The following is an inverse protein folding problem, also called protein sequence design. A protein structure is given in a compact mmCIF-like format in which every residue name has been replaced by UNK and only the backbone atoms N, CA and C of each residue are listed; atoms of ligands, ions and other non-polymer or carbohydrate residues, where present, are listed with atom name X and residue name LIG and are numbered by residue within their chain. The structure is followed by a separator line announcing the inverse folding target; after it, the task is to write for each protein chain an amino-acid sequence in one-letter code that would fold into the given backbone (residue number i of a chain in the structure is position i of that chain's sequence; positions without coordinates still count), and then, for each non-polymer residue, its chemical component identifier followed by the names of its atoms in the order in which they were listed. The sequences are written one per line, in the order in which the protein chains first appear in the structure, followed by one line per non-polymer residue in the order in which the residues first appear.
data_IF_364207685287
#
_entry.id   IF_364207685287
#
_cell.length_a   1.000
_cell.length_b   1.000
_cell.length_c   1.000
_cell.angle_alpha   90.00
_cell.angle_beta   90.00
_cell.angle_gamma   90.00
#
_symmetry.space_group_name_H-M   'P 1'
#
loop_
_entity.id
_entity.type
_entity.pdbx_description
1 polymer ?
#
# COMPACT_ATOMS: atom_id res chain seq x y z
N UNK A 1 -17.17 6.60 -7.97
CA UNK A 1 -16.34 6.38 -6.48
C UNK A 1 -15.30 6.07 -6.85
N UNK A 2 -14.09 7.02 -6.54
CA UNK A 2 -12.42 6.51 -6.81
C UNK A 2 -12.40 6.07 -5.27
N UNK A 3 -11.41 5.49 -4.89
CA UNK A 3 -11.01 5.36 -3.51
C UNK A 3 -9.32 4.91 -3.78
N UNK A 4 -8.95 6.18 -2.91
CA UNK A 4 -7.70 6.77 -2.91
C UNK A 4 -7.10 6.31 -1.26
N UNK A 5 -5.73 5.77 -1.17
CA UNK A 5 -5.01 5.06 -0.30
C UNK A 5 -3.49 6.50 -0.29
N UNK A 6 -3.08 7.39 1.17
CA UNK A 6 -1.92 7.59 0.75
C UNK A 6 -1.06 6.82 1.56
N UNK A 7 0.23 7.74 1.66
CA UNK A 7 1.52 7.30 2.48
C UNK A 7 2.35 5.78 2.07
N UNK A 8 1.60 4.96 1.57
CA UNK A 8 2.20 3.88 1.03
C UNK A 8 2.41 2.85 2.02
N UNK A 9 1.27 2.61 3.08
CA UNK A 9 1.32 2.37 4.22
C UNK A 9 0.81 0.22 3.61
N UNK A 10 1.49 -0.53 4.31
CA UNK A 10 1.32 -1.53 4.47
C UNK A 10 0.15 -2.10 4.21
N UNK A 11 -1.11 -1.58 5.19
CA UNK A 11 -2.29 -2.02 5.50
C UNK A 11 -3.26 -1.57 3.97
N UNK A 12 -2.42 -1.37 3.27
CA UNK A 12 -3.29 -0.68 1.75
C UNK A 12 -2.82 -2.11 0.93
N UNK A 13 -1.78 -2.54 1.39
CA UNK A 13 -1.51 -4.32 1.09
C UNK A 13 -2.51 -5.28 1.85
N UNK A 14 -2.14 -5.21 2.64
CA UNK A 14 -2.22 -6.71 3.91
C UNK A 14 -4.06 -6.30 4.03
N UNK A 15 -4.57 -5.30 3.69
CA UNK A 15 -5.95 -5.43 4.12
C UNK A 15 -7.14 -4.60 2.66
N UNK A 16 -6.35 -3.60 2.57
CA UNK A 16 -7.31 -2.96 1.57
C UNK A 16 -7.17 -3.76 0.41
N UNK A 17 -6.47 -4.10 -0.16
CA UNK A 17 -6.14 -4.67 -1.66
C UNK A 17 -7.28 -5.98 -1.84
N UNK A 18 -7.11 -7.12 -0.72
CA UNK A 18 -7.91 -8.06 -0.90
C UNK A 18 -9.39 -7.54 -1.12
N UNK A 19 -10.10 -6.31 -0.10
CA UNK A 19 -11.51 -6.30 -0.55
C UNK A 19 -11.60 -5.35 -1.73
N UNK A 20 -10.93 -4.55 -1.85
CA UNK A 20 -10.67 -4.10 -3.35
C UNK A 20 -10.68 -5.21 -4.58
N UNK A 21 -9.99 -6.67 -4.66
CA UNK A 21 -10.12 -7.54 -5.58
C UNK A 21 -11.20 -7.76 -5.06
N UNK A 22 -12.10 -8.80 -4.21
CA UNK A 22 -12.90 -9.09 -3.94
C UNK A 22 -14.04 -8.11 -4.73
N UNK A 23 -14.57 -7.00 -4.22
CA UNK A 23 -15.46 -6.06 -4.93
C UNK A 23 -15.11 -5.53 -6.78
N UNK A 24 -14.19 -5.96 -7.15
CA UNK A 24 -13.77 -5.41 -8.21
C UNK A 24 -13.76 -4.16 -8.47
N UNK A 25 -13.03 -3.61 -7.79
CA UNK A 25 -12.69 -2.14 -7.44
C UNK A 25 -11.40 -1.89 -7.77
N UNK A 26 -11.58 -0.58 -8.44
CA UNK A 26 -10.45 0.42 -9.25
C UNK A 26 -10.02 1.41 -8.05
N UNK A 27 -8.83 1.93 -7.81
CA UNK A 27 -8.64 2.84 -6.65
C UNK A 27 -7.37 3.69 -7.11
N UNK A 28 -6.93 4.67 -6.44
CA UNK A 28 -5.41 5.56 -6.42
C UNK A 28 -4.68 4.89 -4.88
N UNK A 29 -3.30 4.77 -5.49
CA UNK A 29 -2.39 4.60 -4.39
C UNK A 29 -1.25 6.07 -4.53
N UNK A 30 -1.40 7.30 -3.36
CA UNK A 30 -0.19 7.94 -3.62
C UNK A 30 0.98 7.74 -2.60
N UNK A 31 1.39 7.43 -2.84
CA UNK A 31 3.30 6.55 -2.58
C UNK A 31 3.91 7.92 -1.80
N UNK A 32 4.43 7.90 -0.66
CA UNK A 32 6.00 8.67 -0.21
C UNK A 32 7.03 7.42 -0.92
N UNK A 33 8.06 7.84 -2.13
CA UNK A 33 8.78 6.81 -2.22
C UNK A 33 10.18 6.64 -1.13
N UNK A 34 10.33 7.56 0.10
CA UNK A 34 11.29 6.77 0.85
C UNK A 34 10.43 6.08 2.10
N UNK A 35 8.90 6.11 1.94
CA UNK A 35 8.41 5.35 2.86
C UNK A 35 8.29 3.89 2.40
N UNK A 36 8.21 3.56 1.06
CA UNK A 36 7.87 2.48 0.53
C UNK A 36 9.43 1.65 0.21
N UNK A 37 9.91 0.80 0.48
CA UNK A 37 11.07 0.50 0.72
C UNK A 37 11.92 0.67 1.74
N UNK A 38 11.66 1.22 2.92
CA UNK A 38 11.88 1.59 4.11
C UNK A 38 13.13 2.29 4.25
N UNK A 39 13.52 3.11 3.34
CA UNK A 39 14.42 4.47 3.81
C UNK A 39 14.04 5.48 4.71
N UNK A 40 12.79 5.59 4.87
CA UNK A 40 12.36 6.42 5.95
C UNK A 40 10.90 5.71 6.63
N UNK A 41 10.61 5.36 7.52
CA UNK A 41 9.41 4.93 7.91
C UNK A 41 9.34 5.40 9.21
N UNK A 42 7.88 5.83 9.82
CA UNK A 42 7.43 6.31 10.74
C UNK A 42 7.76 5.17 12.10
N UNK A 43 8.79 5.68 12.72
CA UNK A 43 8.97 4.18 14.13
C UNK A 43 8.15 4.54 14.80
N UNK A 44 7.05 5.57 15.13
CA UNK A 44 5.52 5.70 15.81
C UNK A 44 4.69 4.93 16.12
N UNK A 45 4.61 4.06 14.88
CA UNK A 45 3.88 3.20 14.05
C UNK A 45 3.75 1.69 14.74
N UNK A 46 2.78 0.44 14.80
CA UNK A 46 3.92 -0.62 14.53
C UNK A 46 4.15 -1.12 13.71
N UNK A 47 5.24 -2.00 14.19
CA UNK A 47 6.19 -3.09 13.40
C UNK A 47 5.97 -2.91 12.15
N UNK A 48 6.89 -2.57 11.32
CA UNK A 48 6.71 -2.44 9.46
C UNK A 48 5.49 -1.88 8.81
N UNK A 49 5.53 -0.29 9.27
CA UNK A 49 4.26 0.18 8.61
C UNK A 49 3.54 1.18 7.04
N UNK A 50 5.31 0.46 6.25
CA UNK A 50 5.08 1.02 6.04
C UNK A 50 5.51 -0.18 4.26
N UNK A 51 5.14 0.00 3.61
CA UNK A 51 4.47 -1.14 2.32
C UNK A 51 6.11 -1.08 1.68
N UNK A 52 6.73 -2.91 1.50
CA UNK A 52 8.33 -3.04 0.62
C UNK A 52 7.57 -2.59 -1.30
N UNK A 53 8.72 -2.63 -1.72
CA UNK A 53 9.09 -2.70 -2.99
C UNK A 53 8.09 -3.52 -3.76
N UNK A 54 8.53 -4.95 -2.94
CA UNK A 54 7.90 -6.16 -3.50
C UNK A 54 6.18 -6.36 -3.93
N UNK A 55 5.44 -5.81 -2.62
CA UNK A 55 3.90 -5.43 -1.80
C UNK A 55 3.74 -4.39 -3.30
N UNK A 56 4.09 -3.56 -3.33
CA UNK A 56 3.79 -2.55 -4.35
C UNK A 56 4.04 -3.06 -5.91
N UNK A 57 4.55 -3.71 -6.38
CA UNK A 57 4.60 -4.21 -7.76
C UNK A 57 3.84 -5.29 -7.97
N UNK A 58 3.39 -6.03 -6.50
CA UNK A 58 1.94 -6.66 -6.71
C UNK A 58 0.68 -6.56 -6.63
N UNK A 59 0.78 -5.02 -6.52
CA UNK A 59 -0.40 -3.67 -6.55
C UNK A 59 -0.58 -3.60 -7.85
N UNK A 60 0.25 -3.51 -8.44
CA UNK A 60 0.56 -2.56 -10.17
C UNK A 60 -0.02 -3.94 -10.79
N UNK A 61 0.74 -4.93 -10.50
CA UNK A 61 0.94 -5.85 -12.04
C UNK A 61 -0.38 -6.89 -11.58
N UNK A 62 -0.73 -6.95 -10.25
CA UNK A 62 -1.80 -8.29 -10.08
C UNK A 62 -1.17 -8.90 -10.11
N UNK A 63 -0.69 -10.02 -8.88
CA UNK A 63 -0.14 -11.19 -8.76
C UNK A 63 -1.08 -12.40 -9.25
#
# INVERSE_FOLDING_TARGET
MIVWFDDGLRSTFDIAYPVMRMHKLTGIVALITSMVGGTYCPRKLPPRPCMTVKQLKTLIMGG
#
